data_IF_013372567692
#
_entry.id   IF_013372567692
#
_cell.length_a   1.000
_cell.length_b   1.000
_cell.length_c   1.000
_cell.angle_alpha   90.00
_cell.angle_beta   90.00
_cell.angle_gamma   90.00
#
_symmetry.space_group_name_H-M   'P 1'
#
loop_
_entity.id
_entity.type
_entity.pdbx_description
1 polymer ?
#
# COMPACT_ATOMS: atom_id res chain seq x y z
N UNK A 1 13.60 7.43 1.67
CA UNK A 1 14.16 6.63 2.62
C UNK A 1 12.60 6.38 2.99
N UNK A 2 11.92 5.14 3.18
CA UNK A 2 11.32 4.79 3.50
C UNK A 2 10.61 4.99 5.28
N UNK A 3 9.34 5.48 5.24
CA UNK A 3 8.95 5.59 6.71
C UNK A 3 7.30 4.83 7.02
N UNK A 4 6.81 4.03 5.91
CA UNK A 4 6.14 3.35 6.80
C UNK A 4 6.26 1.97 5.83
N UNK A 5 5.70 0.73 6.30
CA UNK A 5 5.65 -0.57 6.12
C UNK A 5 4.09 -0.93 5.37
N UNK A 6 3.46 -1.48 4.79
CA UNK A 6 2.26 -2.37 4.23
C UNK A 6 2.27 -3.23 5.25
N UNK A 7 1.24 -2.93 6.27
CA UNK A 7 0.58 -4.09 6.70
C UNK A 7 -0.33 -5.54 6.12
N UNK A 8 0.54 -6.26 5.87
CA UNK A 8 0.13 -7.49 4.57
C UNK A 8 0.24 -8.63 5.64
N UNK A 9 -0.48 -9.63 5.21
CA UNK A 9 0.19 -11.04 5.88
C UNK A 9 1.43 -11.47 5.12
N UNK A 10 2.29 -10.76 4.21
CA UNK A 10 3.29 -11.00 4.40
C UNK A 10 4.38 -10.90 5.26
N UNK A 11 4.16 -9.69 6.27
CA UNK A 11 4.41 -9.69 7.59
C UNK A 11 3.91 -10.74 9.10
N UNK A 12 5.16 -11.70 9.09
CA UNK A 12 5.20 -12.70 9.99
C UNK A 12 4.40 -12.48 11.48
N UNK A 13 4.38 -11.22 12.02
CA UNK A 13 3.74 -10.45 13.15
C UNK A 13 1.93 -10.23 12.44
N UNK A 14 2.03 -9.79 11.63
CA UNK A 14 0.09 -9.67 11.05
C UNK A 14 -0.06 -10.89 10.72
N UNK A 15 0.82 -12.05 9.99
CA UNK A 15 -0.04 -13.09 9.55
C UNK A 15 -0.06 -14.19 10.72
N UNK A 16 0.98 -14.14 11.95
CA UNK A 16 0.22 -14.83 13.08
C UNK A 16 -0.77 -14.73 14.07
N UNK A 17 -1.17 -12.72 13.74
CA UNK A 17 -2.10 -12.32 14.70
C UNK A 17 -3.18 -12.95 13.70
N UNK A 18 -3.71 -12.46 12.62
CA UNK A 18 -4.42 -13.16 11.83
C UNK A 18 -5.07 -14.37 12.10
N UNK A 19 -4.20 -15.65 12.02
CA UNK A 19 -4.22 -17.23 12.01
C UNK A 19 -4.40 -17.38 12.86
N UNK A 20 -4.02 -16.55 14.27
CA UNK A 20 -4.89 -16.67 15.45
C UNK A 20 -6.17 -16.32 15.86
N UNK A 21 -6.48 -15.48 15.09
CA UNK A 21 -7.39 -14.99 15.31
C UNK A 21 -9.00 -15.69 14.19
N UNK A 22 -7.95 -16.48 13.87
CA UNK A 22 -8.74 -17.67 12.91
C UNK A 22 -9.19 -17.09 11.78
N UNK A 23 -8.93 -16.27 11.02
CA UNK A 23 -8.87 -15.54 9.65
C UNK A 23 -8.17 -16.63 8.73
N UNK A 24 -9.08 -17.29 7.61
CA UNK A 24 -8.11 -18.08 6.57
C UNK A 24 -7.32 -17.43 5.76
N UNK A 25 -5.86 -17.28 5.82
CA UNK A 25 -4.76 -16.87 4.59
C UNK A 25 -4.72 -17.65 4.12
N UNK A 26 -5.12 -17.44 2.55
CA UNK A 26 -4.90 -17.75 1.16
C UNK A 26 -4.73 -16.76 -0.34
N UNK A 27 -4.59 -17.24 -1.33
CA UNK A 27 -4.31 -16.23 -2.41
C UNK A 27 -5.46 -16.38 -2.92
N UNK A 28 -6.17 -15.76 -3.72
CA UNK A 28 -7.48 -15.60 -4.92
C UNK A 28 -7.35 -16.67 -5.55
N UNK A 29 -8.15 -17.46 -5.29
CA UNK A 29 -8.67 -18.58 -6.49
C UNK A 29 -9.02 -18.49 -7.98
N UNK A 30 -8.10 -18.66 -8.61
CA UNK A 30 -8.80 -18.42 -10.01
C UNK A 30 -8.88 -19.98 -10.95
N UNK A 31 -9.42 -19.51 -12.55
CA UNK A 31 -9.45 -21.05 -13.19
C UNK A 31 -7.61 -21.08 -13.66
N UNK A 32 -6.79 -20.75 -13.19
CA UNK A 32 -5.42 -20.90 -13.42
C UNK A 32 -4.63 -21.82 -12.03
N UNK A 33 -5.27 -21.15 -11.21
CA UNK A 33 -4.74 -21.92 -9.75
C UNK A 33 -4.81 -20.87 -8.45
N UNK A 34 -3.95 -20.35 -7.98
CA UNK A 34 -4.23 -19.39 -6.67
C UNK A 34 -3.06 -17.69 -7.33
N UNK A 35 -3.40 -16.96 -7.38
CA UNK A 35 -3.34 -15.84 -8.14
C UNK A 35 -3.44 -14.73 -6.98
N UNK A 36 -2.19 -13.66 -7.28
CA UNK A 36 -2.11 -12.37 -6.68
C UNK A 36 -2.10 -12.36 -5.15
N UNK A 37 -1.80 -11.47 -3.97
CA UNK A 37 -1.12 -11.22 -2.66
C UNK A 37 -1.89 -12.27 -2.35
N UNK A 38 -1.54 -12.66 -0.85
CA UNK A 38 -2.31 -12.93 0.50
C UNK A 38 -3.45 -12.47 0.55
N UNK A 39 -5.07 -12.95 0.93
CA UNK A 39 -5.91 -12.76 1.15
C UNK A 39 -6.22 -13.10 2.18
N UNK A 40 -7.29 -12.70 3.56
CA UNK A 40 -7.91 -12.87 5.01
C UNK A 40 -9.16 -13.01 4.29
N UNK A 41 -10.18 -13.96 4.62
CA UNK A 41 -11.16 -14.86 4.07
C UNK A 41 -11.76 -15.20 6.08
N UNK A 42 -13.19 -15.75 5.64
CA UNK A 42 -13.88 -16.05 6.75
C UNK A 42 -13.84 -17.25 6.51
N UNK A 43 -13.05 -18.54 6.78
CA UNK A 43 -13.55 -20.01 7.04
C UNK A 43 -13.87 -20.21 5.74
N UNK A 44 -14.52 -20.95 5.24
CA UNK A 44 -14.78 -21.58 3.25
C UNK A 44 -15.25 -20.22 2.72
N UNK A 45 -15.42 -18.95 3.34
CA UNK A 45 -16.20 -17.75 2.63
C UNK A 45 -15.45 -16.94 1.71
N UNK A 46 -15.49 -16.81 0.69
CA UNK A 46 -15.06 -15.82 -0.56
C UNK A 46 -15.02 -14.44 -0.10
N UNK A 47 -15.21 -13.73 1.05
CA UNK A 47 -15.12 -12.53 1.77
C UNK A 47 -14.67 -12.92 2.96
N UNK A 48 -13.72 -11.80 3.89
CA UNK A 48 -13.76 -10.44 2.84
C UNK A 48 -12.74 -10.14 1.94
N UNK A 49 -11.72 -11.25 1.92
CA UNK A 49 -11.02 -11.07 0.82
C UNK A 49 -9.38 -9.83 0.41
N UNK A 50 -9.45 -9.08 2.09
CA UNK A 50 -8.53 -8.41 2.55
C UNK A 50 -7.29 -8.77 1.99
N UNK A 51 -6.48 -7.86 1.54
CA UNK A 51 -4.86 -7.71 1.39
C UNK A 51 -4.59 -7.24 2.24
N UNK A 52 -4.52 -5.93 3.15
CA UNK A 52 -4.22 -5.79 4.33
C UNK A 52 -4.66 -6.15 5.71
N UNK A 53 -3.86 -6.67 6.28
CA UNK A 53 -4.53 -6.38 7.93
C UNK A 53 -4.52 -5.45 8.65
N UNK A 54 -4.63 -4.33 8.12
CA UNK A 54 -4.87 -3.14 9.52
C UNK A 54 -6.15 -2.18 8.29
N UNK A 55 -7.20 -1.46 8.78
CA UNK A 55 -7.98 -0.92 7.86
C UNK A 55 -9.00 -0.48 8.57
N UNK A 56 -9.43 0.69 7.89
CA UNK A 56 -10.67 1.64 9.18
C UNK A 56 -11.81 0.74 8.77
N UNK A 57 -12.85 0.46 9.09
CA UNK A 57 -14.09 -0.01 8.19
C UNK A 57 -14.68 -1.20 8.10
N UNK A 58 -13.81 -2.17 7.89
CA UNK A 58 -13.79 -3.80 7.84
C UNK A 58 -14.41 -4.28 9.04
N UNK A 59 -15.30 -3.89 9.61
CA UNK A 59 -15.68 -4.91 10.58
C UNK A 59 -16.31 -6.15 11.44
N UNK A 60 -16.24 -6.93 9.23
CA UNK A 60 -16.88 -7.86 9.21
C UNK A 60 -14.91 -8.71 10.11
N UNK A 61 -14.22 -8.16 9.44
CA UNK A 61 -12.62 -8.88 9.12
C UNK A 61 -12.07 -8.45 10.32
N UNK A 62 -12.29 -7.57 11.75
CA UNK A 62 -12.11 -7.30 13.24
C UNK A 62 -11.86 -9.16 14.14
N UNK A 63 -12.89 -9.42 13.71
CA UNK A 63 -13.09 -10.56 14.37
C UNK A 63 -11.78 -11.66 13.85
N UNK A 64 -11.20 -11.43 12.82
CA UNK A 64 -10.24 -12.53 11.63
C UNK A 64 -8.71 -11.43 12.59
N UNK A 65 -8.75 -10.67 13.17
CA UNK A 65 -7.58 -10.41 13.41
C UNK A 65 -6.72 -8.89 12.99
N UNK A 66 -8.05 -8.80 11.98
CA UNK A 66 -7.77 -7.33 10.98
C UNK A 66 -7.43 -5.66 12.29
N UNK A 67 -6.81 -4.92 12.50
CA UNK A 67 -7.05 -4.15 13.59
C UNK A 67 -7.07 -2.65 12.63
N UNK A 68 -7.38 -1.58 13.82
CA UNK A 68 -8.17 -0.23 13.10
C UNK A 68 -6.66 0.78 13.79
N UNK A 69 -6.33 0.27 14.58
CA UNK A 69 -4.90 0.78 15.21
C UNK A 69 -3.28 0.74 13.99
N UNK A 70 -3.30 2.27 13.98
CA UNK A 70 -1.97 2.27 13.14
C UNK A 70 -0.96 2.11 14.11
N UNK A 71 0.32 1.75 12.56
CA UNK A 71 1.63 2.17 13.21
C UNK A 71 1.68 3.39 13.27
N UNK A 72 2.96 4.30 14.59
CA UNK A 72 2.95 5.35 14.40
C UNK A 72 4.28 5.50 14.54
N UNK A 73 5.26 6.92 13.49
CA UNK A 73 6.02 7.03 13.83
C UNK A 73 6.68 8.46 13.73
N UNK A 74 7.07 8.85 14.99
CA UNK A 74 7.57 10.13 15.03
C UNK A 74 9.05 10.60 14.74
N UNK A 75 9.31 11.28 13.64
CA UNK A 75 10.46 12.10 13.72
C UNK A 75 10.75 13.85 13.06
N UNK A 76 12.10 14.06 13.41
CA UNK A 76 12.47 15.45 13.00
C UNK A 76 12.53 15.50 12.40
N UNK A 77 12.13 16.17 11.88
CA UNK A 77 12.82 17.24 10.15
C UNK A 77 14.26 17.87 10.22
N UNK A 78 14.82 17.87 9.61
CA UNK A 78 16.33 18.52 9.34
C UNK A 78 16.32 19.32 7.76
N UNK A 79 17.45 19.68 7.48
CA UNK A 79 17.69 20.52 6.46
C UNK A 79 17.97 19.98 5.04
N UNK A 80 18.16 18.37 5.25
CA UNK A 80 17.86 17.40 4.50
C UNK A 80 16.67 16.55 3.93
N UNK A 81 15.64 16.68 4.33
CA UNK A 81 15.05 16.51 4.33
C UNK A 81 14.23 17.43 3.50
N UNK A 82 13.98 17.50 2.33
CA UNK A 82 13.56 18.10 1.65
C UNK A 82 11.93 18.04 0.61
N UNK A 83 11.82 17.10 0.94
CA UNK A 83 10.63 16.90 0.47
C UNK A 83 9.90 15.08 1.06
N UNK A 84 8.64 15.15 1.31
CA UNK A 84 8.36 13.52 1.34
C UNK A 84 6.88 13.55 0.40
N UNK A 85 6.70 12.13 -0.35
CA UNK A 85 5.69 11.16 -0.70
C UNK A 85 4.97 10.82 -0.34
N UNK A 86 3.50 10.96 -0.31
CA UNK A 86 2.23 9.80 0.26
C UNK A 86 1.74 9.58 -0.99
N UNK A 87 1.09 8.41 -1.02
CA UNK A 87 0.44 7.73 -2.34
C UNK A 87 -0.11 5.94 -1.82
N UNK A 88 -1.09 5.81 -3.01
CA UNK A 88 -1.76 4.30 -2.58
C UNK A 88 -0.84 3.71 -3.19
N UNK A 89 -1.01 2.62 -2.64
CA UNK A 89 -0.31 1.17 -3.71
C UNK A 89 -0.40 1.42 -5.34
N UNK A 90 -1.33 1.67 -5.95
CA UNK A 90 -1.10 1.98 -7.12
C UNK A 90 0.02 2.86 -7.83
N UNK A 91 0.72 3.91 -6.41
CA UNK A 91 1.58 4.64 -7.09
C UNK A 91 2.94 3.86 -7.14
N UNK A 92 3.50 3.19 -5.94
CA UNK A 92 4.25 2.14 -5.57
C UNK A 92 4.58 0.85 -6.37
N UNK A 93 3.54 0.19 -6.78
CA UNK A 93 2.65 -1.25 -7.93
C UNK A 93 3.35 0.09 -9.16
N UNK A 94 3.25 1.10 -9.63
CA UNK A 94 3.48 1.93 -10.54
C UNK A 94 4.85 2.19 -10.73
N UNK A 95 5.21 2.36 -9.78
CA UNK A 95 7.05 3.44 -9.36
C UNK A 95 7.90 2.46 -8.68
N UNK A 96 9.27 2.33 -9.01
CA UNK A 96 10.15 1.87 -7.73
C UNK A 96 10.64 3.58 -6.67
N UNK A 97 10.75 3.29 -6.03
CA UNK A 97 11.19 4.47 -5.55
C UNK A 97 12.10 5.88 -5.99
N UNK A 98 13.45 4.95 -6.65
CA UNK A 98 14.35 5.74 -7.28
C UNK A 98 13.30 7.01 -8.22
N UNK A 99 12.67 6.18 -9.05
CA UNK A 99 11.82 6.73 -9.90
C UNK A 99 10.94 7.88 -9.45
N UNK A 100 10.64 7.71 -8.13
CA UNK A 100 9.22 8.47 -7.60
C UNK A 100 10.84 10.03 -7.28
N UNK A 101 11.44 9.43 -6.67
CA UNK A 101 12.73 10.32 -6.03
C UNK A 101 13.34 11.58 -7.21
N UNK A 102 13.49 10.68 -7.95
CA UNK A 102 14.28 11.32 -9.07
C UNK A 102 12.97 12.49 -9.79
N UNK A 103 11.98 11.79 -9.57
CA UNK A 103 10.93 13.27 -11.03
C UNK A 103 10.32 14.15 -9.40
N UNK A 104 10.09 14.03 -8.46
CA UNK A 104 10.19 14.82 -7.15
C UNK A 104 11.23 15.82 -7.03
N UNK A 105 12.04 15.59 -7.01
CA UNK A 105 13.51 16.43 -7.32
C UNK A 105 13.33 17.17 -8.38
N UNK A 106 12.83 16.39 -9.74
CA UNK A 106 12.93 17.30 -10.86
C UNK A 106 12.30 18.92 -11.45
N UNK A 107 10.94 18.66 -10.60
CA UNK A 107 10.03 19.95 -10.45
C UNK A 107 10.16 20.39 -9.43
N UNK A 108 10.18 22.17 -9.78
CA UNK A 108 10.33 22.80 -8.84
C UNK A 108 9.00 22.71 -8.03
N UNK A 109 7.39 23.15 -8.54
CA UNK A 109 6.30 22.61 -7.60
C UNK A 109 5.84 21.46 -7.52
N UNK A 110 5.05 21.36 -6.07
CA UNK A 110 5.22 19.87 -5.81
C UNK A 110 3.48 19.38 -6.66
N UNK A 111 2.72 20.54 -6.27
CA UNK A 111 1.19 20.16 -7.71
C UNK A 111 1.84 19.27 -8.58
N UNK A 112 3.04 19.97 -9.61
CA UNK A 112 3.99 19.47 -10.64
C UNK A 112 4.16 18.17 -10.49
N UNK A 113 5.19 17.78 -9.67
CA UNK A 113 5.69 16.88 -9.25
C UNK A 113 4.84 15.45 -9.41
N UNK A 114 3.53 16.07 -8.55
CA UNK A 114 2.53 15.00 -8.33
C UNK A 114 1.29 14.66 -9.05
N UNK A 115 1.07 15.65 -9.79
CA UNK A 115 0.67 14.85 -11.68
C UNK A 115 1.62 14.28 -12.40
N UNK A 116 2.78 14.45 -12.56
CA UNK A 116 3.85 13.44 -13.26
C UNK A 116 3.91 12.14 -13.48
N UNK A 117 3.92 12.53 -11.02
CA UNK A 117 3.85 10.90 -10.87
C UNK A 117 2.88 9.96 -10.98
N UNK A 118 1.21 11.01 -10.53
CA UNK A 118 0.43 10.07 -11.27
C UNK A 118 0.28 9.58 -13.01
N UNK A 119 0.46 10.34 -13.58
CA UNK A 119 0.58 10.08 -14.87
C UNK A 119 1.69 8.86 -15.31
N UNK A 120 2.88 9.18 -14.46
CA UNK A 120 3.61 7.79 -14.76
C UNK A 120 3.49 6.58 -14.42
N UNK A 121 3.15 6.65 -13.06
CA UNK A 121 2.40 5.41 -12.57
C UNK A 121 1.29 4.74 -13.21
N UNK A 122 0.48 4.96 -13.66
CA UNK A 122 -0.86 4.61 -14.40
C UNK A 122 -0.63 4.11 -15.72
N UNK A 123 0.90 5.06 -16.65
CA UNK A 123 1.41 4.73 -17.83
C UNK A 123 2.03 3.06 -17.45
N UNK A 124 2.62 3.03 -16.60
CA UNK A 124 3.13 1.76 -16.14
C UNK A 124 2.28 0.47 -15.98
N UNK A 125 1.39 1.01 -14.82
CA UNK A 125 0.49 0.13 -14.55
C UNK A 125 -0.54 -0.74 -15.97
N UNK A 126 -0.92 0.30 -16.63
CA UNK A 126 -1.64 0.08 -18.08
C UNK A 126 -0.50 -0.72 -18.80
N UNK A 127 0.48 -0.70 -18.64
CA UNK A 127 1.88 -1.36 -19.71
C UNK A 127 1.94 -2.46 -18.82
N UNK A 128 1.50 -2.89 -17.54
CA UNK A 128 1.71 -4.36 -16.79
C UNK A 128 0.07 -5.04 -16.75
N UNK A 129 -1.19 -4.22 -17.56
CA UNK A 129 -2.19 -4.77 -17.55
C UNK A 129 -2.96 -4.69 -16.38
N UNK A 130 -2.36 -3.89 -15.01
CA UNK A 130 -2.90 -4.07 -13.65
C UNK A 130 -3.69 -2.72 -13.63
N UNK A 131 -5.18 -2.42 -13.50
CA UNK A 131 -6.04 -1.25 -13.00
C UNK A 131 -6.39 -1.32 -11.53
N UNK A 132 -5.80 -0.12 -11.36
CA UNK A 132 -5.97 0.29 -9.80
C UNK A 132 -5.96 1.76 -9.90
N UNK A 133 -6.11 2.53 -8.78
CA UNK A 133 -6.25 4.05 -8.53
C UNK A 133 -4.98 4.23 -7.72
N UNK A 134 -4.70 5.28 -8.67
CA UNK A 134 -3.50 6.45 -8.06
C UNK A 134 -3.66 7.54 -7.83
N UNK A 135 -2.93 7.55 -6.74
CA UNK A 135 -3.45 9.33 -5.40
C UNK A 135 -1.62 9.46 -5.20
N UNK A 136 -1.31 10.83 -5.27
CA UNK A 136 0.14 10.94 -4.69
C UNK A 136 -0.21 12.32 -4.36
N UNK A 137 0.61 12.73 -3.23
CA UNK A 137 0.71 14.00 -2.43
C UNK A 137 2.19 14.68 -2.21
N UNK A 138 2.87 15.48 -2.81
CA UNK A 138 4.15 15.51 -2.39
C UNK A 138 3.74 16.79 -1.85
N UNK A 139 5.10 16.95 -0.97
CA UNK A 139 4.75 17.95 0.22
C UNK A 139 6.32 18.75 0.07
N UNK A 140 6.78 19.71 -0.02
CA UNK A 140 7.93 20.51 0.02
C UNK A 140 8.43 21.05 1.84
N UNK A 141 9.22 20.51 2.41
CA UNK A 141 9.17 20.63 3.73
C UNK A 141 10.42 21.81 4.12
N UNK A 142 10.44 23.00 3.45
CA UNK A 142 11.37 24.07 3.74
C UNK A 142 11.46 24.53 2.27
#
# INVERSE_FOLDING_TARGET
MQVSTDHTCQIEEEYERVKNAGGRIDQMQTESGRDGPLRIYKGSLPYPGLVVTRSIGDTCAEKLGVLTEPEVIDRDLSKKDIFFVLGSDGLWDGLDMEEVVRLAVKYEHPQKASEILVKRALKSLDAKCIDDNVTCVVVHTG
#
